data_IF_427898409897
#
_entry.id   IF_427898409897
#
_cell.length_a   1.000
_cell.length_b   1.000
_cell.length_c   1.000
_cell.angle_alpha   90.00
_cell.angle_beta   90.00
_cell.angle_gamma   90.00
#
_symmetry.space_group_name_H-M   'P 1'
#
loop_
_entity.id
_entity.type
_entity.pdbx_description
1 polymer ?
#
# COMPACT_ATOMS: atom_id res chain seq x y z
N UNK A 1 -28.40 -7.23 -4.19
CA UNK A 1 -28.67 -6.39 -2.84
C UNK A 1 -28.20 -5.02 -3.07
N UNK A 2 -28.57 -3.74 -2.25
CA UNK A 2 -28.40 -2.92 -2.35
C UNK A 2 -27.13 -2.68 -1.11
N UNK A 3 -25.80 -2.27 -2.07
CA UNK A 3 -24.38 -2.37 -1.06
C UNK A 3 -23.98 -0.81 -0.98
N UNK A 4 -23.72 -0.02 0.32
CA UNK A 4 -22.94 1.33 0.12
C UNK A 4 -22.30 1.42 0.32
N UNK A 5 -21.22 2.00 -0.13
CA UNK A 5 -19.72 2.41 0.46
C UNK A 5 -19.68 3.99 0.93
N UNK A 6 -18.88 3.87 2.12
CA UNK A 6 -18.56 4.85 2.71
C UNK A 6 -16.89 5.30 2.65
N UNK A 7 -16.86 6.09 1.84
CA UNK A 7 -15.23 6.45 1.98
C UNK A 7 -14.88 7.52 1.72
N UNK A 8 -13.76 8.32 3.00
CA UNK A 8 -13.37 9.80 3.14
C UNK A 8 -12.29 9.82 1.53
N UNK A 9 -12.69 10.92 1.32
CA UNK A 9 -11.72 11.55 0.14
C UNK A 9 -11.66 10.59 -1.23
N UNK A 10 -13.11 10.34 -1.01
CA UNK A 10 -13.49 9.78 -2.67
C UNK A 10 -13.21 10.62 -4.22
N UNK A 11 -13.29 11.86 -3.75
CA UNK A 11 -12.82 12.72 -4.78
C UNK A 11 -11.16 13.38 -4.78
N UNK A 12 -10.66 12.43 -3.86
CA UNK A 12 -8.91 12.58 -4.44
C UNK A 12 -8.68 10.95 -4.63
N UNK A 13 -7.65 11.08 -5.57
CA UNK A 13 -7.23 10.01 -6.01
C UNK A 13 -6.45 9.45 -4.68
N UNK A 14 -6.68 8.51 -4.13
CA UNK A 14 -5.99 7.87 -2.86
C UNK A 14 -6.12 6.40 -2.94
N UNK A 15 -4.92 6.14 -2.02
CA UNK A 15 -5.18 4.29 -2.25
C UNK A 15 -6.94 3.34 -1.26
N UNK A 16 -6.69 4.24 -0.76
CA UNK A 16 -8.30 4.03 -0.17
C UNK A 16 -9.67 4.22 -0.86
N UNK A 17 -9.45 5.26 -1.47
CA UNK A 17 -11.48 5.21 -2.92
C UNK A 17 -10.76 4.38 -3.45
N UNK A 18 -8.96 4.00 -4.37
CA UNK A 18 -9.03 3.31 -5.50
C UNK A 18 -9.41 1.46 -5.03
N UNK A 19 -9.04 1.67 -3.40
CA UNK A 19 -9.04 -0.18 -3.13
C UNK A 19 -11.03 -0.15 -3.03
N UNK A 20 -11.49 0.73 -2.33
CA UNK A 20 -12.81 0.99 -2.44
C UNK A 20 -13.52 0.53 -3.70
N UNK A 21 -12.57 1.34 -5.19
CA UNK A 21 -13.64 1.39 -6.48
C UNK A 21 -13.16 0.02 -6.76
N UNK A 22 -12.15 -0.99 -6.58
CA UNK A 22 -12.18 -2.19 -7.01
C UNK A 22 -12.82 -3.34 -6.60
N UNK A 23 -13.48 -3.19 -5.41
CA UNK A 23 -14.21 -3.85 -4.63
C UNK A 23 -15.50 -3.65 -4.85
N UNK A 24 -16.01 -2.14 -5.50
CA UNK A 24 -17.24 -1.85 -5.90
C UNK A 24 -17.46 -2.27 -7.36
N UNK A 25 -16.33 -2.42 -8.70
CA UNK A 25 -16.18 -2.85 -9.42
C UNK A 25 -16.53 -4.80 -9.57
N UNK A 26 -16.23 -5.23 -8.06
CA UNK A 26 -16.44 -6.44 -8.13
C UNK A 26 -17.68 -6.82 -7.74
N UNK A 27 -18.50 -6.27 -7.03
CA UNK A 27 -19.90 -6.31 -6.73
C UNK A 27 -20.55 -6.41 -7.65
N UNK A 28 -20.65 -5.01 -8.76
CA UNK A 28 -21.29 -4.64 -10.02
C UNK A 28 -21.22 -5.81 -10.69
N UNK A 29 -20.47 -6.68 -10.92
CA UNK A 29 -20.35 -7.50 -11.84
C UNK A 29 -20.71 -8.76 -11.02
N UNK A 30 -20.81 -9.16 -9.97
CA UNK A 30 -21.71 -10.20 -9.20
C UNK A 30 -23.60 -10.03 -8.66
N UNK A 31 -23.97 -8.65 -9.60
CA UNK A 31 -24.90 -8.22 -9.72
C UNK A 31 -25.73 -7.40 -8.60
N UNK A 32 -24.65 -6.91 -8.14
CA UNK A 32 -25.62 -5.97 -7.28
C UNK A 32 -25.74 -4.47 -7.27
N UNK A 33 -26.32 -4.05 -6.39
CA UNK A 33 -26.95 -2.63 -6.79
C UNK A 33 -25.69 -2.02 -5.51
N UNK A 34 -24.76 -1.15 -6.28
CA UNK A 34 -23.31 -0.41 -5.47
C UNK A 34 -23.63 0.86 -5.71
N UNK A 35 -23.56 1.47 -4.60
CA UNK A 35 -23.43 3.33 -4.23
C UNK A 35 -22.52 3.28 -3.58
N UNK A 36 -21.93 4.84 -3.75
CA UNK A 36 -20.61 5.20 -2.69
C UNK A 36 -20.81 6.49 -2.34
N UNK A 37 -20.73 6.86 -0.81
CA UNK A 37 -20.91 8.63 -0.40
C UNK A 37 -20.02 8.74 0.82
N UNK A 38 -19.74 10.22 0.64
CA UNK A 38 -18.33 10.62 1.87
C UNK A 38 -19.60 10.80 2.82
N UNK A 39 -20.19 11.08 2.89
CA UNK A 39 -20.91 11.50 4.18
C UNK A 39 -22.72 10.88 3.70
N UNK A 40 -23.03 9.27 4.00
CA UNK A 40 -24.59 9.31 4.00
C UNK A 40 -25.38 9.72 4.72
N UNK A 41 -26.76 9.76 4.34
CA UNK A 41 -27.74 10.53 5.44
C UNK A 41 -28.34 9.05 6.01
N UNK A 42 -29.06 9.06 7.29
CA UNK A 42 -29.72 8.26 7.71
C UNK A 42 -30.39 7.06 7.17
N UNK A 43 -31.51 7.86 6.49
CA UNK A 43 -32.56 6.91 5.37
C UNK A 43 -31.15 5.59 4.32
N UNK A 44 -30.26 6.32 3.94
CA UNK A 44 -29.66 5.59 3.17
C UNK A 44 -28.76 4.32 3.55
N UNK A 45 -28.09 4.89 5.08
CA UNK A 45 -27.69 3.91 6.17
C UNK A 45 -28.50 2.70 6.32
N UNK A 46 -29.64 3.16 6.58
CA UNK A 46 -30.74 2.17 7.73
C UNK A 46 -31.63 1.44 6.17
N UNK A 47 -31.20 1.15 5.25
CA UNK A 47 -31.91 1.25 3.82
C UNK A 47 -31.20 0.12 3.17
N UNK A 48 -29.80 0.55 3.17
CA UNK A 48 -28.59 -0.57 2.36
C UNK A 48 -28.98 -1.76 3.19
N UNK A 49 -28.90 -2.60 2.03
CA UNK A 49 -28.46 -4.06 2.79
C UNK A 49 -26.95 -4.35 3.51
N UNK A 50 -26.23 -3.68 3.02
CA UNK A 50 -24.72 -3.49 3.66
C UNK A 50 -24.08 -2.54 3.05
N UNK A 51 -23.52 -2.12 4.56
CA UNK A 51 -22.37 -0.65 4.34
C UNK A 51 -20.95 -1.08 4.44
N UNK A 52 -20.33 -0.72 3.43
CA UNK A 52 -18.46 -0.98 3.73
C UNK A 52 -18.37 0.30 3.48
N UNK A 53 -17.53 0.39 4.63
CA UNK A 53 -16.62 1.45 5.42
C UNK A 53 -15.50 1.23 4.84
N UNK A 54 -14.60 2.41 4.69
CA UNK A 54 -12.73 2.64 3.88
C UNK A 54 -12.24 3.56 5.20
N UNK A 55 -11.17 3.19 5.67
CA UNK A 55 -10.22 4.25 5.95
C UNK A 55 -11.01 4.16 7.85
N UNK A 56 -10.57 4.81 8.80
CA UNK A 56 -10.75 4.84 9.98
C UNK A 56 -10.48 6.51 10.30
N UNK A 57 -10.89 6.74 11.61
CA UNK A 57 -10.47 8.20 12.46
C UNK A 57 -11.29 8.99 11.98
N UNK A 58 -12.35 8.97 11.26
CA UNK A 58 -13.11 9.93 10.89
C UNK A 58 -14.69 10.14 11.62
N UNK A 59 -14.74 11.65 11.35
CA UNK A 59 -16.66 11.35 12.12
C UNK A 59 -17.42 10.96 11.24
N UNK A 60 -17.63 10.94 9.86
CA UNK A 60 -18.61 10.57 8.56
C UNK A 60 -18.45 8.94 8.56
N UNK A 61 -16.93 8.31 9.27
CA UNK A 61 -17.18 6.57 9.15
C UNK A 61 -18.17 6.29 10.34
N UNK A 62 -17.67 6.91 11.41
CA UNK A 62 -18.45 6.62 12.86
C UNK A 62 -19.60 7.21 12.84
N UNK A 63 -20.33 8.32 12.04
CA UNK A 63 -21.34 8.40 11.66
C UNK A 63 -22.62 7.11 10.52
N UNK A 64 -21.74 6.29 9.76
CA UNK A 64 -22.06 5.22 9.28
C UNK A 64 -22.25 4.10 10.23
N UNK A 65 -21.04 3.56 11.09
CA UNK A 65 -21.44 2.74 11.66
C UNK A 65 -21.94 2.47 13.10
N UNK A 66 -22.96 4.10 13.46
CA UNK A 66 -24.01 4.17 14.29
C UNK A 66 -25.34 3.93 13.88
N UNK A 67 -25.33 4.10 12.54
CA UNK A 67 -26.82 3.98 11.34
C UNK A 67 -26.95 2.65 10.53
N UNK A 68 -25.76 2.45 10.09
CA UNK A 68 -25.61 1.63 8.76
C UNK A 68 -26.00 -0.17 9.59
N UNK A 69 -26.23 -1.07 8.39
CA UNK A 69 -26.94 -2.44 8.77
C UNK A 69 -25.42 -3.30 8.22
N UNK A 70 -25.49 -4.45 8.71
CA UNK A 70 -23.98 -5.34 8.10
C UNK A 70 -22.99 -4.52 7.92
N UNK A 71 -22.41 -4.01 8.91
CA UNK A 71 -21.23 -3.07 8.15
C UNK A 71 -19.97 -3.95 8.09
N UNK A 72 -19.25 -4.18 7.13
CA UNK A 72 -18.43 -4.28 7.00
C UNK A 72 -16.90 -3.28 6.62
N UNK A 73 -16.08 -3.29 7.90
CA UNK A 73 -14.92 -1.47 7.92
C UNK A 73 -13.79 -2.80 7.52
N UNK A 74 -13.22 -1.78 6.47
CA UNK A 74 -12.15 -1.69 6.32
C UNK A 74 -11.25 -0.47 6.46
N UNK A 75 -10.44 -0.84 7.67
CA UNK A 75 -9.44 0.59 8.42
C UNK A 75 -8.31 0.74 7.64
N UNK A 76 -8.34 -0.15 6.34
CA UNK A 76 -6.93 0.17 5.33
C UNK A 76 -5.34 0.57 6.53
N UNK A 77 -4.83 0.13 7.42
CA UNK A 77 -3.68 0.08 8.01
C UNK A 77 -3.65 1.44 8.95
N UNK A 78 -5.00 1.59 8.93
CA UNK A 78 -5.05 2.92 10.31
C UNK A 78 -4.72 2.73 11.52
N UNK A 79 -4.49 1.61 11.93
CA UNK A 79 -4.24 1.09 13.06
C UNK A 79 -2.73 0.30 13.30
N UNK A 80 -2.30 0.52 12.17
CA UNK A 80 -0.37 -0.23 12.30
C UNK A 80 0.37 0.78 13.39
N UNK A 81 1.10 -0.03 13.95
CA UNK A 81 1.84 0.81 15.52
C UNK A 81 2.66 1.86 14.84
N UNK A 82 3.50 2.08 14.00
CA UNK A 82 3.59 3.48 13.20
C UNK A 82 2.81 4.39 13.05
N UNK A 83 1.96 4.47 12.36
CA UNK A 83 0.77 5.39 12.00
C UNK A 83 0.02 5.87 13.47
N UNK A 84 -0.29 4.83 14.22
CA UNK A 84 -0.37 5.53 15.49
C UNK A 84 0.07 6.18 16.58
N UNK A 85 1.29 5.90 16.32
CA UNK A 85 2.50 6.80 17.17
C UNK A 85 2.65 8.21 16.22
N UNK A 86 2.50 8.12 15.18
CA UNK A 86 2.73 9.48 14.05
C UNK A 86 1.87 10.15 14.80
N UNK A 87 0.78 9.96 14.88
CA UNK A 87 -0.80 11.19 14.82
C UNK A 87 -1.14 10.70 16.53
N UNK A 88 -0.47 10.51 17.29
CA UNK A 88 -0.16 11.29 18.38
C UNK A 88 -1.40 11.28 19.39
N UNK A 89 -1.21 12.18 19.93
CA UNK A 89 -2.55 12.53 21.41
C UNK A 89 -3.99 12.28 20.89
N UNK A 90 -4.23 12.77 19.62
CA UNK A 90 -5.27 12.96 18.56
C UNK A 90 -5.72 11.96 18.65
N UNK A 91 -5.11 10.66 18.42
CA UNK A 91 -6.07 9.37 18.43
C UNK A 91 -6.30 8.89 19.52
N UNK A 92 -5.58 9.15 20.94
CA UNK A 92 -6.27 8.62 21.81
C UNK A 92 -7.03 9.57 22.40
N UNK A 93 -7.62 10.68 22.46
CA UNK A 93 -9.07 11.26 22.54
C UNK A 93 -9.83 10.46 20.89
N UNK A 94 -9.61 10.16 20.38
CA UNK A 94 -11.11 9.32 19.57
C UNK A 94 -11.00 8.19 19.43
N UNK A 95 -10.02 7.23 20.22
CA UNK A 95 -10.12 5.81 20.28
C UNK A 95 -11.09 5.50 20.77
N UNK A 96 -11.50 6.03 22.04
CA UNK A 96 -12.54 5.03 22.43
C UNK A 96 -14.07 5.18 22.07
N UNK A 97 -14.38 5.91 21.15
CA UNK A 97 -15.33 5.78 20.06
C UNK A 97 -15.24 5.16 19.06
N UNK A 98 -13.82 5.17 18.56
CA UNK A 98 -13.37 4.66 17.21
C UNK A 98 -13.36 2.88 17.30
N UNK A 99 -13.02 2.18 18.53
CA UNK A 99 -13.75 1.11 19.03
C UNK A 99 -14.49 0.96 19.39
N UNK A 100 -15.52 1.59 19.54
CA UNK A 100 -16.94 1.35 19.93
C UNK A 100 -17.60 1.48 18.70
N UNK A 101 -17.52 1.85 17.85
CA UNK A 101 -17.71 1.99 16.34
C UNK A 101 -17.43 0.83 16.00
N UNK A 102 -15.98 0.32 15.71
CA UNK A 102 -15.36 -0.69 15.20
C UNK A 102 -16.16 -2.43 15.93
N UNK A 103 -16.43 -2.36 16.87
CA UNK A 103 -17.29 -2.99 17.35
C UNK A 103 -18.38 -4.07 16.70
N UNK A 104 -19.15 -2.77 16.11
CA UNK A 104 -20.46 -2.42 15.73
C UNK A 104 -20.26 -3.61 14.58
N UNK A 105 -19.39 -3.23 13.62
CA UNK A 105 -19.42 -3.89 12.67
C UNK A 105 -19.72 -5.77 12.98
N UNK A 106 -20.13 -5.88 11.44
CA UNK A 106 -20.93 -7.46 11.67
C UNK A 106 -19.39 -8.37 11.05
N UNK A 107 -17.96 -7.81 10.34
CA UNK A 107 -17.05 -7.96 10.22
C UNK A 107 -15.83 -6.76 9.61
N UNK A 108 -14.76 -7.08 10.28
CA UNK A 108 -13.80 -6.08 9.51
C UNK A 108 -13.13 -7.19 8.81
N UNK A 109 -12.32 -5.88 7.79
CA UNK A 109 -11.95 -6.36 6.70
C UNK A 109 -10.19 -5.87 6.51
N UNK A 110 -9.38 -6.94 6.35
CA UNK A 110 -8.18 -6.93 6.64
C UNK A 110 -7.34 -6.97 4.66
N UNK A 111 -6.47 -6.24 4.34
CA UNK A 111 -5.81 -6.95 3.41
C UNK A 111 -4.38 -7.53 3.39
N UNK A 112 -4.08 -8.40 4.86
CA UNK A 112 -3.08 -9.02 4.88
C UNK A 112 -3.33 -9.21 6.55
N UNK A 113 -1.99 -10.23 6.53
CA UNK A 113 -2.23 -10.94 8.36
C UNK A 113 -2.06 -9.73 9.14
N UNK A 114 -0.79 -9.16 8.96
CA UNK A 114 -0.06 -8.49 9.76
C UNK A 114 -1.21 -6.83 9.96
N UNK A 115 -2.11 -6.60 9.43
CA UNK A 115 -3.32 -5.73 9.34
C UNK A 115 -4.52 -6.18 10.08
N UNK A 116 -4.54 -7.40 10.10
CA UNK A 116 -5.66 -8.51 11.32
C UNK A 116 -4.81 -8.69 11.94
N UNK A 117 -3.74 -8.79 12.41
CA UNK A 117 -3.19 -8.90 13.66
C UNK A 117 -3.23 -7.37 14.47
N UNK A 118 -2.52 -6.18 13.66
CA UNK A 118 -3.27 -5.13 14.42
C UNK A 118 -4.25 -4.74 14.48
N UNK A 119 -5.49 -5.02 14.07
CA UNK A 119 -6.65 -4.79 14.38
C UNK A 119 -7.28 -5.12 15.18
N UNK A 120 -6.90 -6.48 15.34
CA UNK A 120 -7.09 -7.42 16.49
C UNK A 120 -6.48 -6.37 17.93
N UNK A 121 -5.17 -6.23 17.77
CA UNK A 121 -4.34 -6.02 19.05
C UNK A 121 -5.08 -4.32 18.96
N UNK A 122 -5.53 -3.41 18.76
CA UNK A 122 -6.32 -2.31 19.13
C UNK A 122 -7.85 -2.52 19.41
N UNK A 123 -8.33 -3.57 18.95
CA UNK A 123 -10.10 -3.98 19.14
C UNK A 123 -9.51 -4.88 20.58
N UNK A 124 -8.49 -5.19 21.16
CA UNK A 124 -8.27 -6.26 22.18
C UNK A 124 -9.31 -7.60 22.26
N UNK A 125 -10.22 -8.10 23.43
CA UNK A 125 -10.68 -8.66 24.08
C UNK A 125 -12.28 -9.26 23.12
N UNK A 126 -13.00 -7.71 22.13
CA UNK A 126 -13.68 -7.61 21.63
C UNK A 126 -13.63 -7.61 20.19
N UNK A 127 -13.48 -8.38 19.34
CA UNK A 127 -12.98 -7.94 17.99
C UNK A 127 -13.94 -8.69 17.08
N UNK A 128 -14.74 -7.98 16.46
CA UNK A 128 -15.46 -8.86 15.09
C UNK A 128 -14.85 -9.40 14.61
N UNK A 129 -15.19 -10.45 13.79
CA UNK A 129 -14.56 -11.68 12.83
C UNK A 129 -13.76 -10.52 11.73
N UNK A 130 -12.71 -10.94 11.70
CA UNK A 130 -11.87 -10.41 10.41
C UNK A 130 -11.43 -11.58 9.45
N UNK A 131 -11.79 -10.44 8.51
CA UNK A 131 -12.15 -11.54 6.68
C UNK A 131 -10.70 -10.67 6.32
N UNK A 132 -10.10 -11.54 5.85
CA UNK A 132 -8.99 -11.79 4.85
C UNK A 132 -9.08 -11.49 3.10
N UNK A 133 -8.82 -10.01 2.34
CA UNK A 133 -9.20 -9.87 1.42
C UNK A 133 -7.71 -10.03 0.25
N UNK A 134 -7.77 -10.96 -0.55
CA UNK A 134 -6.61 -10.48 -1.63
C UNK A 134 -6.84 -9.33 -2.19
N UNK A 135 -5.83 -8.63 -2.49
CA UNK A 135 -6.02 -7.30 -3.23
C UNK A 135 -5.69 -7.66 -4.63
N UNK A 136 -4.47 -8.30 -4.39
CA UNK A 136 -3.78 -8.36 -5.86
C UNK A 136 -4.22 -9.33 -6.66
N UNK A 137 -5.47 -10.15 -6.49
CA UNK A 137 -6.52 -10.54 -7.42
C UNK A 137 -7.23 -9.62 -8.32
N UNK A 138 -7.16 -8.08 -7.91
CA UNK A 138 -7.58 -7.63 -8.80
C UNK A 138 -6.42 -6.95 -10.01
N UNK A 139 -5.47 -7.65 -9.74
CA UNK A 139 -4.00 -7.27 -10.66
C UNK A 139 -3.76 -8.31 -11.69
N UNK A 140 -3.07 -8.18 -12.69
CA UNK A 140 -2.45 -9.14 -13.74
C UNK A 140 -0.74 -9.29 -13.50
N UNK A 141 -0.54 -9.73 -11.97
CA UNK A 141 0.90 -9.75 -11.80
C UNK A 141 1.20 -11.36 -13.15
N UNK A 142 1.44 -10.94 -13.82
CA UNK A 142 2.16 -12.07 -14.99
C UNK A 142 3.47 -12.06 -14.71
N UNK A 143 3.97 -13.19 -14.88
CA UNK A 143 5.36 -13.29 -15.05
C UNK A 143 5.76 -13.02 -16.63
N UNK A 144 6.02 -12.11 -16.68
CA UNK A 144 6.99 -11.61 -18.22
C UNK A 144 8.24 -11.39 -17.77
N UNK A 145 8.78 -12.46 -18.71
CA UNK A 145 10.51 -12.71 -18.95
C UNK A 145 10.79 -11.80 -19.67
N UNK A 146 11.08 -10.63 -19.12
CA UNK A 146 11.41 -9.58 -20.11
C UNK A 146 13.23 -9.48 -19.39
N UNK A 147 13.87 -9.91 -20.01
CA UNK A 147 15.46 -9.88 -19.84
C UNK A 147 15.41 -8.54 -20.95
N UNK A 148 15.42 -7.66 -20.82
CA UNK A 148 16.45 -6.52 -21.62
C UNK A 148 17.43 -6.33 -21.29
N UNK A 149 18.55 -6.20 -22.49
CA UNK A 149 19.45 -6.41 -22.27
C UNK A 149 19.98 -4.60 -21.61
N UNK A 150 20.38 -4.44 -20.79
CA UNK A 150 20.72 -2.70 -20.42
C UNK A 150 21.51 -2.31 -21.26
N UNK A 151 21.25 -1.78 -22.71
CA UNK A 151 22.50 -0.55 -23.01
C UNK A 151 22.69 0.31 -22.04
N UNK A 152 23.82 0.89 -22.26
CA UNK A 152 24.46 1.53 -21.43
C UNK A 152 24.07 2.88 -21.51
N UNK A 153 22.76 2.79 -21.04
CA UNK A 153 21.61 3.91 -20.21
C UNK A 153 21.39 4.45 -19.07
N UNK A 154 21.19 5.47 -18.40
CA UNK A 154 20.91 5.51 -17.09
C UNK A 154 19.88 4.88 -16.48
N UNK A 155 20.12 4.12 -15.23
CA UNK A 155 18.99 3.19 -14.74
C UNK A 155 17.76 4.18 -13.87
N UNK A 156 16.63 4.37 -14.55
CA UNK A 156 15.70 5.29 -13.92
C UNK A 156 15.01 4.81 -12.65
N UNK A 157 14.95 5.34 -11.74
CA UNK A 157 14.44 5.25 -10.41
C UNK A 157 13.40 6.03 -10.25
N UNK A 158 11.68 5.40 -10.05
CA UNK A 158 10.92 6.29 -10.04
C UNK A 158 10.26 6.00 -8.27
N UNK A 159 10.31 6.75 -7.93
CA UNK A 159 9.53 7.29 -6.69
C UNK A 159 8.03 8.07 -6.97
N UNK A 160 6.76 6.84 -6.69
CA UNK A 160 5.79 7.17 -7.34
C UNK A 160 4.81 7.63 -5.97
N UNK A 161 4.30 8.43 -5.82
CA UNK A 161 3.79 8.64 -4.17
C UNK A 161 3.49 9.83 -3.26
N UNK A 162 2.71 10.17 -2.18
CA UNK A 162 2.22 11.43 -1.73
C UNK A 162 3.65 11.57 -0.83
N UNK A 163 4.96 12.75 -0.67
CA UNK A 163 5.80 12.97 0.06
C UNK A 163 5.06 13.64 1.46
N UNK A 164 5.46 12.27 2.03
CA UNK A 164 5.21 11.76 3.41
C UNK A 164 6.15 11.38 4.27
N UNK A 165 6.07 11.69 5.47
CA UNK A 165 7.33 10.94 5.83
C UNK A 165 7.58 9.60 6.53
N UNK A 166 6.15 9.23 6.15
CA UNK A 166 5.81 7.38 6.13
C UNK A 166 6.14 6.97 5.29
N UNK A 167 6.70 7.82 4.07
CA UNK A 167 6.84 6.95 2.60
C UNK A 167 8.45 6.93 2.55
N UNK A 168 9.05 7.62 3.65
CA UNK A 168 10.76 7.47 3.17
C UNK A 168 11.59 8.03 1.76
N UNK A 169 10.43 9.35 1.93
CA UNK A 169 11.41 9.14 0.24
C UNK A 169 13.09 10.18 0.69
N UNK A 170 12.92 10.62 2.00
CA UNK A 170 14.32 11.56 2.14
C UNK A 170 14.94 10.35 2.30
N UNK A 171 15.01 9.30 2.42
CA UNK A 171 16.16 7.84 2.88
C UNK A 171 16.35 7.58 1.53
N UNK A 172 15.34 7.44 0.37
CA UNK A 172 15.86 7.14 -0.98
C UNK A 172 16.86 8.39 -1.61
N UNK A 173 16.37 9.14 -1.43
CA UNK A 173 17.02 10.88 -1.85
C UNK A 173 18.31 10.60 -1.66
N UNK A 174 18.60 10.39 -0.10
CA UNK A 174 19.60 10.24 0.40
C UNK A 174 20.90 9.06 -0.26
N UNK A 175 19.98 7.90 -0.11
CA UNK A 175 20.83 6.76 -0.82
C UNK A 175 21.32 6.63 -2.35
N UNK A 176 20.55 7.25 -3.24
CA UNK A 176 20.88 7.63 -4.48
C UNK A 176 21.76 9.13 -4.72
N UNK A 177 21.82 9.87 -3.65
CA UNK A 177 22.99 10.88 -3.70
C UNK A 177 24.16 9.91 -3.05
N UNK A 178 24.46 9.24 -2.26
CA UNK A 178 25.40 8.37 -1.64
C UNK A 178 25.90 7.39 -2.56
N UNK A 179 25.14 6.95 -3.58
CA UNK A 179 25.73 5.83 -4.80
C UNK A 179 26.21 7.43 -5.72
N UNK A 180 25.57 8.32 -6.05
CA UNK A 180 26.29 9.14 -6.95
C UNK A 180 27.49 9.71 -6.59
N UNK A 181 27.67 10.01 -5.43
CA UNK A 181 28.99 10.44 -4.88
C UNK A 181 30.06 9.21 -4.31
N UNK A 182 29.77 8.07 -4.26
CA UNK A 182 30.58 7.11 -4.12
C UNK A 182 31.15 6.46 -5.24
N UNK A 183 31.58 7.27 -6.33
CA UNK A 183 32.01 7.29 -7.66
C UNK A 183 33.70 7.65 -6.93
N UNK A 184 34.39 5.97 -7.04
CA UNK A 184 36.11 6.40 -6.57
C UNK A 184 36.40 6.50 -8.05
N UNK A 185 37.66 7.42 -7.98
CA UNK A 185 38.27 7.71 -9.37
C UNK A 185 39.51 6.66 -9.99
N UNK A 186 39.19 5.33 -9.45
CA UNK A 186 39.71 4.25 -9.76
C UNK A 186 38.47 3.45 -10.31
N UNK A 187 37.38 3.17 -10.45
CA UNK A 187 36.56 1.82 -10.66
C UNK A 187 35.91 2.94 -12.50
N UNK A 188 35.73 2.02 -13.21
CA UNK A 188 35.38 2.64 -15.10
C UNK A 188 33.79 1.95 -14.70
N UNK A 189 33.56 2.10 -13.89
CA UNK A 189 31.90 1.51 -14.20
C UNK A 189 31.15 2.79 -13.25
N UNK A 190 30.47 3.66 -13.91
CA UNK A 190 30.20 4.81 -12.59
C UNK A 190 28.11 4.11 -12.93
N UNK A 191 27.97 3.98 -11.95
CA UNK A 191 26.45 3.63 -11.67
C UNK A 191 25.88 4.96 -12.39
N UNK A 192 25.08 4.86 -13.69
CA UNK A 192 24.61 6.01 -14.06
C UNK A 192 23.03 5.99 -13.92
N UNK A 193 22.74 6.51 -11.95
CA UNK A 193 21.09 6.41 -12.00
C UNK A 193 20.54 8.22 -12.15
N UNK A 194 19.01 7.98 -12.32
CA UNK A 194 18.22 9.04 -13.02
C UNK A 194 17.14 8.63 -11.69
N UNK A 195 16.57 9.26 -10.60
CA UNK A 195 15.55 9.65 -10.13
C UNK A 195 14.52 10.48 -10.29
N UNK A 196 13.39 10.03 -10.40
CA UNK A 196 12.04 10.90 -10.45
C UNK A 196 11.13 10.74 -9.32
N UNK A 197 10.61 11.60 -8.86
CA UNK A 197 10.17 11.88 -7.63
C UNK A 197 8.76 12.35 -8.27
N UNK A 198 7.75 11.51 -8.33
CA UNK A 198 6.19 11.84 -8.82
C UNK A 198 5.44 11.95 -7.80
N UNK A 199 4.35 12.89 -6.95
CA UNK A 199 3.63 12.88 -6.34
C UNK A 199 1.88 12.45 -6.80
N UNK A 200 1.90 13.19 -8.15
CA UNK A 200 0.76 13.76 -8.86
C UNK A 200 0.28 13.34 -10.07
N UNK A 201 0.45 12.32 -10.55
CA UNK A 201 0.45 12.11 -12.12
C UNK A 201 -0.99 11.33 -12.48
N UNK A 202 -1.49 11.55 -13.61
CA UNK A 202 -2.88 10.98 -14.10
C UNK A 202 -2.85 10.67 -15.78
N UNK A 203 -3.87 9.82 -15.90
CA UNK A 203 -3.53 9.41 -17.61
C UNK A 203 -2.85 9.59 -18.07
N UNK A 204 -2.28 10.20 -19.46
CA UNK A 204 -1.64 9.95 -19.90
C UNK A 204 0.06 10.41 -19.57
N UNK A 205 0.19 11.09 -18.58
CA UNK A 205 0.89 11.95 -17.80
C UNK A 205 1.78 10.65 -16.88
N UNK A 206 1.11 9.99 -16.16
CA UNK A 206 1.16 8.57 -15.84
C UNK A 206 1.45 7.44 -16.61
N UNK A 207 1.12 7.39 -17.42
CA UNK A 207 1.66 5.87 -18.98
C UNK A 207 3.35 7.13 -19.07
N UNK A 208 3.37 8.24 -19.58
CA UNK A 208 5.02 8.03 -19.78
C UNK A 208 5.64 8.13 -18.51
N UNK A 209 5.35 8.65 -17.81
CA UNK A 209 6.41 8.27 -15.84
C UNK A 209 6.20 6.50 -15.61
N UNK A 210 5.70 6.12 -16.29
CA UNK A 210 5.84 4.26 -15.97
C UNK A 210 6.45 3.64 -17.69
N UNK A 211 6.49 4.51 -19.15
CA UNK A 211 7.40 4.42 -19.83
C UNK A 211 8.56 4.02 -19.78
N UNK A 212 8.68 5.68 -19.07
CA UNK A 212 10.55 6.16 -18.38
C UNK A 212 11.00 4.98 -17.50
N UNK A 213 10.17 4.56 -16.21
CA UNK A 213 10.52 3.93 -15.47
C UNK A 213 11.33 2.62 -15.84
N UNK A 214 12.29 2.27 -15.01
CA UNK A 214 13.13 1.23 -15.04
C UNK A 214 12.73 0.70 -13.67
N UNK A 215 13.25 0.99 -12.58
CA UNK A 215 12.68 0.09 -11.27
C UNK A 215 11.74 1.53 -10.39
N UNK A 216 10.96 0.95 -10.06
CA UNK A 216 9.97 1.59 -8.84
C UNK A 216 10.94 1.36 -7.58
N UNK A 217 11.29 1.86 -6.49
CA UNK A 217 11.22 2.41 -5.15
C UNK A 217 10.12 2.72 -4.54
N UNK A 218 9.56 1.93 -3.35
CA UNK A 218 8.92 2.42 -2.39
C UNK A 218 9.43 1.72 -0.88
N UNK A 219 10.27 3.30 -0.88
CA UNK A 219 10.80 3.11 0.81
C UNK A 219 9.77 3.05 1.80
N UNK A 220 8.33 2.55 1.86
CA UNK A 220 7.77 2.87 2.54
C UNK A 220 7.94 2.83 4.08
N UNK A 221 7.58 3.80 5.44
CA UNK A 221 7.43 3.12 7.13
C UNK A 221 6.08 2.00 7.19
N UNK A 222 4.56 2.68 6.34
CA UNK A 222 3.57 2.47 6.42
C UNK A 222 3.15 3.13 5.52
N UNK A 223 2.68 1.61 4.47
CA UNK A 223 1.49 1.61 3.33
C UNK A 223 0.46 0.83 3.75
N UNK A 224 -0.63 1.00 3.45
CA UNK A 224 -1.66 -0.09 3.22
C UNK A 224 -1.29 -1.46 2.37
N UNK A 225 -1.87 -1.57 0.82
CA UNK A 225 -1.34 -2.75 0.44
C UNK A 225 -0.63 -1.84 -0.72
N UNK A 226 0.21 -0.55 -1.11
CA UNK A 226 0.91 -0.14 -1.36
C UNK A 226 0.40 -0.54 -3.35
N UNK A 227 -0.30 0.45 -3.78
CA UNK A 227 -1.26 -0.31 -4.98
C UNK A 227 -0.47 -0.13 -5.98
N UNK A 228 0.92 1.11 -5.78
CA UNK A 228 1.57 1.44 -6.68
C UNK A 228 2.83 0.32 -7.10
N UNK A 229 2.87 -0.92 -6.21
CA UNK A 229 3.78 -1.71 -6.38
C UNK A 229 2.78 -3.18 -7.35
N UNK A 230 1.93 -2.49 -7.19
CA UNK A 230 0.70 -3.56 -7.89
C UNK A 230 0.81 -3.15 -9.30
N UNK A 231 0.99 -2.13 -9.94
CA UNK A 231 0.63 -1.42 -10.77
C UNK A 231 1.86 -1.27 -11.31
N UNK A 232 3.31 -1.31 -10.80
CA UNK A 232 4.48 -1.55 -11.41
C UNK A 232 4.55 -3.00 -11.85
N UNK A 233 4.18 -3.95 -10.92
CA UNK A 233 4.34 -5.47 -11.48
C UNK A 233 3.74 -5.41 -12.50
N UNK A 234 2.30 -5.25 -12.76
CA UNK A 234 1.47 -5.31 -13.88
C UNK A 234 2.34 -5.11 -15.28
N UNK A 235 2.88 -3.82 -15.37
CA UNK A 235 3.90 -3.20 -15.82
C UNK A 235 5.08 -4.28 -16.39
N UNK A 236 5.24 -5.16 -15.94
CA UNK A 236 6.48 -6.27 -15.63
C UNK A 236 7.67 -5.58 -14.97
N UNK A 237 7.27 -4.06 -14.23
CA UNK A 237 8.47 -3.24 -13.90
C UNK A 237 9.17 -3.98 -12.65
N UNK A 238 10.37 -3.64 -12.57
CA UNK A 238 11.30 -4.16 -11.24
C UNK A 238 11.13 -3.18 -10.19
N UNK A 239 10.86 -3.95 -8.86
CA UNK A 239 10.82 -3.01 -7.64
C UNK A 239 11.19 -3.50 -6.38
N UNK A 240 11.32 -2.05 -5.82
CA UNK A 240 11.91 -2.26 -4.50
C UNK A 240 11.20 -1.83 -3.46
N UNK A 241 10.72 -2.32 -2.22
CA UNK A 241 9.45 -2.11 -1.24
C UNK A 241 10.14 -2.31 0.18
N UNK A 242 9.57 -2.36 1.27
CA UNK A 242 9.82 -2.89 2.50
C UNK A 242 8.90 -2.73 3.27
N UNK A 243 8.96 -3.62 4.53
CA UNK A 243 8.16 -4.54 5.39
C UNK A 243 7.34 -3.51 6.04
N UNK A 244 7.34 -2.41 5.47
CA UNK A 244 6.50 -1.05 5.35
C UNK A 244 5.02 -1.29 4.73
N UNK A 245 5.25 -2.18 3.87
CA UNK A 245 4.40 -2.45 2.72
C UNK A 245 3.84 -4.38 3.06
N UNK A 246 3.30 -4.61 4.39
CA UNK A 246 3.54 -6.27 5.04
C UNK A 246 2.53 -6.97 3.98
N UNK A 247 1.48 -5.97 3.17
CA UNK A 247 0.64 -7.02 1.69
C UNK A 247 1.46 -7.78 0.96
N UNK A 248 3.30 -6.99 0.45
CA UNK A 248 4.01 -7.82 -0.42
C UNK A 248 5.00 -8.67 0.59
N UNK A 249 5.13 -8.73 1.60
CA UNK A 249 5.78 -9.82 2.70
C UNK A 249 6.15 -11.40 1.44
N UNK A 250 6.95 -11.84 1.28
CA UNK A 250 7.04 -12.56 0.75
C UNK A 250 6.81 -14.03 2.21
N UNK A 251 5.56 -14.77 2.09
CA UNK A 251 4.98 -15.49 3.59
C UNK A 251 6.43 -16.38 3.71
N UNK A 252 6.04 -16.58 5.27
CA UNK A 252 6.77 -18.01 5.35
C UNK A 252 6.59 -19.05 5.12
N UNK A 253 5.66 -19.35 4.83
CA UNK A 253 5.11 -20.60 4.00
C UNK A 253 6.02 -20.61 2.38
N UNK A 254 5.47 -19.56 1.62
CA UNK A 254 6.45 -19.68 0.59
C UNK A 254 8.13 -20.62 0.58
N UNK A 255 8.35 -20.37 1.55
CA UNK A 255 9.81 -21.03 1.86
C UNK A 255 9.66 -22.97 2.06
N UNK A 256 9.04 -23.36 1.91
CA UNK A 256 8.49 -24.90 2.23
C UNK A 256 8.01 -25.22 0.75
N UNK A 257 7.12 -24.44 -0.04
CA UNK A 257 6.70 -24.71 -0.88
C UNK A 257 7.66 -24.13 -2.43
N UNK A 258 7.57 -25.62 -3.34
CA UNK A 258 9.21 -25.19 -4.46
C UNK A 258 7.81 -25.58 -5.62
N UNK A 259 7.80 -23.92 -5.86
CA UNK A 259 6.63 -23.88 -7.20
C UNK A 259 6.23 -22.53 -6.90
N UNK A 260 5.68 -21.45 -6.48
CA UNK A 260 5.04 -20.44 -6.04
C UNK A 260 5.49 -19.30 -5.25
N UNK A 261 7.22 -19.29 -5.33
CA UNK A 261 7.64 -17.92 -4.54
C UNK A 261 6.98 -16.93 -5.00
N UNK A 262 6.73 -16.08 -4.20
CA UNK A 262 5.58 -14.83 -3.98
C UNK A 262 6.97 -13.59 -4.78
N UNK A 263 8.19 -14.09 -5.65
CA UNK A 263 9.27 -13.19 -6.11
C UNK A 263 8.52 -12.10 -7.03
N UNK A 264 7.78 -12.62 -8.26
CA UNK A 264 7.20 -12.05 -9.43
C UNK A 264 8.38 -12.14 -10.29
N UNK A 265 8.77 -13.38 -10.39
CA UNK A 265 9.52 -13.22 -11.46
C UNK A 265 11.42 -12.47 -10.81
N UNK A 266 11.97 -12.80 -9.64
CA UNK A 266 12.49 -12.05 -9.50
C UNK A 266 12.54 -10.20 -9.29
N UNK A 267 11.51 -9.82 -9.56
CA UNK A 267 11.23 -8.43 -9.95
C UNK A 267 11.02 -7.32 -8.84
N UNK A 268 10.74 -8.48 -7.43
CA UNK A 268 10.23 -7.61 -6.40
C UNK A 268 11.35 -7.92 -5.19
N UNK A 269 11.94 -6.88 -5.24
CA UNK A 269 12.89 -7.06 -3.95
C UNK A 269 12.40 -6.40 -2.53
N UNK A 270 12.20 -7.39 -1.82
CA UNK A 270 11.18 -6.91 -0.50
C UNK A 270 12.63 -6.78 0.90
N UNK A 271 12.49 -5.60 1.39
CA UNK A 271 13.34 -4.86 2.64
C UNK A 271 13.19 -5.42 4.14
N UNK A 272 13.36 -6.36 4.47
CA UNK A 272 12.77 -6.79 6.06
C UNK A 272 14.31 -5.48 7.18
N UNK A 273 13.36 -5.35 8.14
CA UNK A 273 13.99 -4.89 9.32
C UNK A 273 14.07 -3.10 8.43
N UNK A 274 13.42 -2.51 7.63
CA UNK A 274 13.38 -1.67 7.06
C UNK A 274 13.04 -0.61 8.24
N UNK A 275 11.70 -0.80 8.82
CA UNK A 275 11.07 -0.22 9.64
C UNK A 275 11.38 0.21 10.94
N UNK A 276 12.27 -0.69 11.59
CA UNK A 276 12.16 -0.57 12.97
C UNK A 276 14.09 -0.08 12.83
N UNK A 277 15.00 -0.15 11.71
CA UNK A 277 15.96 0.45 11.30
C UNK A 277 16.36 1.60 11.55
N UNK A 278 17.37 2.18 12.07
CA UNK A 278 18.03 3.82 12.30
C UNK A 278 17.74 4.19 10.44
N UNK A 279 18.04 5.57 10.23
CA UNK A 279 17.94 6.69 8.99
C UNK A 279 18.83 5.57 8.47
N UNK A 280 20.22 5.44 9.29
CA UNK A 280 21.43 5.07 8.71
C UNK A 280 21.55 3.44 7.66
N UNK A 281 20.45 2.55 8.52
CA UNK A 281 20.21 1.48 8.18
C UNK A 281 19.70 1.69 7.01
N UNK A 282 18.08 2.58 7.24
CA UNK A 282 17.19 2.55 6.12
C UNK A 282 17.56 3.19 4.60
N UNK A 283 19.24 3.76 4.98
CA UNK A 283 19.92 4.01 3.65
C UNK A 283 20.84 3.20 3.09
N UNK A 284 21.72 2.67 3.95
CA UNK A 284 22.16 1.61 3.65
C UNK A 284 21.40 0.12 2.80
N UNK A 285 20.26 0.03 3.47
CA UNK A 285 19.51 -1.28 2.90
C UNK A 285 18.57 -0.54 1.43
N UNK A 286 18.32 0.78 1.06
CA UNK A 286 18.50 1.27 0.08
C UNK A 286 19.30 1.00 -1.13
N UNK A 287 20.48 1.74 -0.93
CA UNK A 287 21.45 1.87 -1.30
C UNK A 287 22.37 0.44 -1.86
N UNK A 288 22.37 -0.33 -1.31
CA UNK A 288 22.95 -1.75 -1.18
C UNK A 288 22.05 -2.56 -2.10
N UNK A 289 20.35 -2.67 -1.94
CA UNK A 289 19.56 -3.33 -3.32
C UNK A 289 19.80 -2.42 -4.46
N UNK A 290 19.59 -1.22 -4.62
CA UNK A 290 19.45 -0.82 -6.01
C UNK A 290 20.91 -0.56 -6.79
N UNK A 291 22.06 -0.68 -5.44
CA UNK A 291 23.61 -1.14 -6.51
C UNK A 291 23.29 -2.80 -6.92
N UNK A 292 22.46 -3.60 -5.84
CA UNK A 292 22.46 -4.83 -6.70
C UNK A 292 21.39 -4.91 -8.24
N UNK A 293 20.98 -4.53 -7.68
CA UNK A 293 19.58 -4.01 -9.11
C UNK A 293 20.74 -3.48 -10.30
N UNK A 294 21.76 -2.71 -10.00
CA UNK A 294 22.06 -2.32 -11.20
C UNK A 294 23.14 -2.56 -11.71
N UNK A 295 23.54 -3.65 -10.84
CA UNK A 295 24.40 -4.74 -11.50
C UNK A 295 24.17 -5.99 -12.20
N UNK A 296 23.26 -6.46 -12.34
CA UNK A 296 22.26 -7.47 -12.48
C UNK A 296 21.89 -7.59 -13.95
#
# INVERSE_FOLDING_TARGET
MNILHICAGWEKWNGAANIARLIMGEQEREGHNVSFAIWAKVRELCTADEVWIHCGWLPCLWWAALWGRNIHWMPECSYDPIRRRYHGWKKLLVGPIERFCLRRAKALVATCSAEATWIQSYLSHRCPPILLTDIKRFFKLNHVEHAEQVECRPLHLLYLGRNHPLKGLEYLETAVRQIQESTCSTCSTRLNIELKVVSNAFGDELEKVWDWCDLLVLPTLSDNFGLVIAEALERGKRVITTDGAPAWSPSASAAEDKGDGNDYGGRLVYLRGYREGSPEDRIRLLRDAITSLANA
#
